data_IF_844095498088
#
_entry.id   IF_844095498088
#
_cell.length_a   1.000
_cell.length_b   1.000
_cell.length_c   1.000
_cell.angle_alpha   90.00
_cell.angle_beta   90.00
_cell.angle_gamma   90.00
#
_symmetry.space_group_name_H-M   'P 1'
#
loop_
_entity.id
_entity.type
_entity.pdbx_description
1 polymer ?
#
# COMPACT_ATOMS: atom_id res chain seq x y z
N UNK A 1 23.20 -19.58 8.97
CA UNK A 1 22.90 -19.11 7.56
C UNK A 1 21.64 -18.05 7.41
N UNK A 2 21.53 -16.67 6.73
CA UNK A 2 20.52 -15.92 7.03
C UNK A 2 19.57 -16.70 5.78
N UNK A 3 18.22 -15.96 6.07
CA UNK A 3 16.96 -16.84 5.80
C UNK A 3 17.10 -16.00 4.12
N UNK A 4 16.57 -16.34 3.13
CA UNK A 4 16.39 -16.37 1.94
C UNK A 4 15.08 -15.96 1.38
N UNK A 5 14.42 -15.47 0.58
CA UNK A 5 12.97 -14.65 -0.04
C UNK A 5 12.29 -16.43 -0.51
N UNK A 6 11.02 -16.96 0.73
CA UNK A 6 11.01 -17.86 0.05
C UNK A 6 10.12 -18.11 -0.82
N UNK A 7 9.98 -19.75 -1.20
CA UNK A 7 8.78 -19.71 -2.70
C UNK A 7 7.51 -19.20 -2.50
N UNK A 8 7.08 -19.98 -0.89
CA UNK A 8 5.95 -19.72 -0.62
C UNK A 8 5.95 -18.43 0.73
N UNK A 9 5.61 -17.48 0.89
CA UNK A 9 5.57 -16.67 2.17
C UNK A 9 5.27 -17.48 3.26
N UNK A 10 4.09 -18.91 3.47
CA UNK A 10 3.68 -19.40 4.00
C UNK A 10 4.76 -20.59 5.13
N UNK A 11 5.48 -20.92 4.18
CA UNK A 11 6.75 -21.70 4.90
C UNK A 11 7.31 -21.51 6.11
N UNK A 12 7.81 -19.44 6.12
CA UNK A 12 8.02 -19.07 7.01
C UNK A 12 7.38 -18.48 8.04
N UNK A 13 6.28 -18.63 8.10
CA UNK A 13 5.42 -17.86 9.64
C UNK A 13 5.19 -18.26 10.38
N UNK A 14 5.24 -19.65 10.82
CA UNK A 14 5.82 -20.45 12.08
C UNK A 14 6.82 -19.78 12.56
N UNK A 15 7.62 -19.56 11.72
CA UNK A 15 8.94 -19.31 12.22
C UNK A 15 9.09 -18.02 12.83
N UNK A 16 8.55 -17.05 12.08
CA UNK A 16 8.42 -15.50 12.15
C UNK A 16 7.35 -15.28 13.82
N UNK A 17 6.59 -16.16 13.79
CA UNK A 17 5.36 -16.11 15.17
C UNK A 17 5.63 -16.72 16.11
N UNK A 18 6.83 -18.17 16.12
CA UNK A 18 7.59 -18.19 17.62
C UNK A 18 8.43 -17.55 17.62
N UNK A 19 9.31 -16.70 16.96
CA UNK A 19 10.41 -15.76 17.27
C UNK A 19 9.76 -14.55 18.14
N UNK A 20 8.58 -13.57 17.28
CA UNK A 20 8.38 -12.63 17.56
C UNK A 20 7.17 -13.06 18.80
N UNK A 21 6.75 -14.78 19.26
CA UNK A 21 6.30 -14.99 20.92
C UNK A 21 7.67 -14.93 21.66
N UNK A 22 8.52 -15.78 20.85
CA UNK A 22 9.55 -15.16 22.19
C UNK A 22 10.51 -14.00 22.45
N UNK A 23 10.17 -13.09 21.99
CA UNK A 23 10.83 -12.01 21.86
C UNK A 23 9.92 -11.21 22.79
N UNK A 24 8.59 -10.69 22.51
CA UNK A 24 7.48 -10.15 22.79
C UNK A 24 6.79 -10.88 23.89
N UNK A 25 6.39 -12.03 24.28
CA UNK A 25 6.23 -12.84 25.59
C UNK A 25 3.78 -12.38 25.68
N UNK A 26 4.15 -12.44 25.99
CA UNK A 26 2.21 -11.98 26.64
C UNK A 26 2.31 -10.48 25.88
N UNK A 27 3.12 -9.72 25.77
CA UNK A 27 2.71 -8.63 25.36
C UNK A 27 2.42 -8.18 23.51
N UNK A 28 2.54 -9.87 22.94
CA UNK A 28 1.97 -10.09 21.42
C UNK A 28 1.04 -10.32 21.61
N UNK A 29 -0.41 -9.94 21.39
CA UNK A 29 -1.50 -9.49 21.33
C UNK A 29 -1.95 -10.41 19.95
N UNK A 30 -1.56 -9.87 18.87
CA UNK A 30 -2.23 -10.59 17.91
C UNK A 30 -0.52 -9.97 16.29
N UNK A 31 -0.61 -11.09 15.29
CA UNK A 31 0.23 -10.99 14.23
C UNK A 31 -0.76 -11.17 13.12
N UNK A 32 -0.81 -10.29 11.61
CA UNK A 32 -1.20 -10.54 10.73
C UNK A 32 -0.46 -9.91 9.60
N UNK A 33 -0.06 -11.16 8.75
CA UNK A 33 0.19 -10.40 7.26
C UNK A 33 -0.81 -9.80 6.39
N UNK A 34 -0.32 -8.97 5.56
CA UNK A 34 -0.87 -8.12 4.60
C UNK A 34 -0.76 -8.14 3.35
N UNK A 35 -1.30 -7.66 2.38
CA UNK A 35 -0.74 -7.33 0.97
C UNK A 35 -0.58 -8.32 0.14
N UNK A 36 0.19 -8.41 -0.82
CA UNK A 36 0.66 -9.51 -1.47
C UNK A 36 0.72 -11.08 -1.27
N UNK A 37 1.44 -10.86 0.06
CA UNK A 37 2.13 -12.14 0.91
C UNK A 37 1.00 -12.90 1.73
N UNK A 38 -0.15 -11.75 1.60
CA UNK A 38 -1.36 -12.73 2.13
C UNK A 38 -2.50 -13.29 1.38
N UNK A 39 -2.35 -13.60 0.41
CA UNK A 39 -3.05 -13.72 -1.01
C UNK A 39 -2.29 -14.73 -2.00
N UNK A 40 -2.52 -14.49 -2.90
CA UNK A 40 -1.99 -15.19 -4.30
C UNK A 40 -0.98 -14.53 -5.32
N UNK A 41 -0.43 -13.47 -4.65
CA UNK A 41 -0.28 -12.16 -5.47
C UNK A 41 1.68 -12.33 -5.50
N UNK A 42 2.19 -13.00 -4.30
CA UNK A 42 3.89 -13.19 -4.07
C UNK A 42 4.60 -13.65 -4.77
N UNK A 43 5.61 -12.66 -5.02
CA UNK A 43 6.42 -13.21 -6.62
C UNK A 43 7.59 -13.62 -5.84
N UNK A 44 7.82 -14.60 -5.49
CA UNK A 44 9.71 -14.66 -4.88
C UNK A 44 10.27 -13.74 -5.23
N UNK A 45 11.39 -12.91 -4.85
CA UNK A 45 12.15 -11.99 -4.58
C UNK A 45 12.26 -10.66 -5.17
N UNK A 46 10.57 -10.53 -5.24
CA UNK A 46 9.66 -8.96 -5.66
C UNK A 46 8.96 -8.52 -4.82
N UNK A 47 8.17 -9.10 -4.01
CA UNK A 47 7.17 -9.15 -3.09
C UNK A 47 7.83 -8.90 -2.06
N UNK A 48 7.30 -7.93 -0.74
CA UNK A 48 7.79 -8.01 0.53
C UNK A 48 6.92 -8.54 0.94
N UNK A 49 7.25 -9.46 2.18
CA UNK A 49 6.42 -9.94 3.43
C UNK A 49 6.40 -8.96 4.60
N UNK A 50 4.72 -8.52 5.05
CA UNK A 50 4.70 -6.92 4.89
C UNK A 50 3.63 -7.64 6.47
N UNK A 51 4.28 -7.66 8.11
CA UNK A 51 3.57 -7.87 8.90
C UNK A 51 2.81 -6.89 9.67
N UNK A 52 1.53 -6.98 10.88
CA UNK A 52 1.35 -6.23 11.56
C UNK A 52 1.12 -6.86 12.49
N UNK A 53 1.64 -6.25 14.19
CA UNK A 53 2.47 -6.42 15.07
C UNK A 53 0.99 -5.94 15.87
N UNK A 54 0.13 -6.62 17.25
CA UNK A 54 -0.62 -6.27 17.74
C UNK A 54 -0.24 -6.21 19.32
N UNK A 55 0.58 -5.32 19.89
CA UNK A 55 1.31 -5.65 21.21
C UNK A 55 0.17 -4.61 22.40
N UNK A 56 0.52 -4.80 23.22
CA UNK A 56 0.22 -4.12 24.45
C UNK A 56 0.94 -2.88 24.99
N UNK A 57 1.91 -2.67 24.80
CA UNK A 57 3.33 -2.28 25.01
C UNK A 57 4.12 -1.15 23.52
N UNK A 58 3.80 -0.48 23.18
CA UNK A 58 4.46 0.28 22.15
C UNK A 58 6.22 1.17 22.16
N UNK A 59 5.67 1.20 23.28
CA UNK A 59 7.21 2.12 23.75
C UNK A 59 9.06 1.63 23.16
N UNK A 60 9.46 2.43 23.32
CA UNK A 60 10.57 2.34 22.40
C UNK A 60 11.76 1.54 23.06
N UNK A 61 11.49 0.84 24.47
CA UNK A 61 12.17 -0.15 24.75
C UNK A 61 11.80 -1.39 23.89
N UNK A 62 10.39 -1.93 24.13
CA UNK A 62 9.56 -2.56 23.20
C UNK A 62 9.85 -2.89 22.02
N UNK A 63 9.80 -1.75 20.94
CA UNK A 63 10.30 -1.75 19.96
C UNK A 63 11.92 -2.01 19.64
N UNK A 64 12.55 -1.78 20.33
CA UNK A 64 14.10 -1.93 20.41
C UNK A 64 13.95 -3.31 20.00
N UNK A 65 13.67 -4.09 21.02
CA UNK A 65 13.43 -5.64 21.17
C UNK A 65 12.85 -6.30 19.56
N UNK A 66 12.22 -5.42 18.80
CA UNK A 66 12.32 -6.18 17.04
C UNK A 66 13.04 -5.99 16.42
N UNK A 67 14.48 -5.84 16.97
CA UNK A 67 15.31 -5.41 15.85
C UNK A 67 16.25 -6.36 15.17
N UNK A 68 16.75 -7.15 16.04
CA UNK A 68 17.23 -8.71 16.17
C UNK A 68 16.43 -9.51 15.03
N UNK A 69 14.93 -9.65 15.22
CA UNK A 69 13.98 -9.49 14.29
C UNK A 69 13.75 -9.66 13.20
N UNK A 70 14.10 -7.88 12.87
CA UNK A 70 13.88 -7.17 11.48
C UNK A 70 15.29 -7.79 11.00
N UNK A 71 16.82 -7.48 11.54
CA UNK A 71 17.91 -7.54 10.74
C UNK A 71 17.63 -9.39 10.11
N UNK A 72 17.51 -10.46 11.28
CA UNK A 72 17.52 -11.63 10.94
C UNK A 72 15.71 -11.80 9.66
N UNK A 73 15.54 -11.47 9.49
CA UNK A 73 14.55 -11.69 8.46
C UNK A 73 14.44 -10.93 7.47
N UNK A 74 14.97 -9.76 7.16
CA UNK A 74 15.24 -9.00 6.37
C UNK A 74 15.56 -9.27 5.11
N UNK A 75 16.80 -10.06 4.89
CA UNK A 75 17.34 -10.76 3.37
C UNK A 75 16.03 -12.05 3.50
N UNK A 76 15.30 -12.06 3.72
CA UNK A 76 14.05 -12.96 3.07
C UNK A 76 12.93 -12.19 2.96
N UNK A 77 13.13 -10.40 2.45
CA UNK A 77 11.84 -10.09 2.36
C UNK A 77 10.98 -9.63 2.54
N UNK A 78 10.98 -9.58 4.62
CA UNK A 78 10.18 -9.56 5.70
C UNK A 78 10.72 -7.52 5.68
N UNK A 79 9.35 -6.61 5.07
CA UNK A 79 9.35 -5.44 5.54
C UNK A 79 9.94 -5.12 6.78
N UNK A 80 10.00 -4.13 7.39
CA UNK A 80 10.05 -3.50 8.80
C UNK A 80 8.92 -3.49 9.22
N UNK A 81 7.64 -4.34 10.20
CA UNK A 81 6.91 -4.75 11.00
C UNK A 81 5.88 -3.40 10.92
N UNK A 82 4.93 -3.36 10.80
CA UNK A 82 3.86 -2.00 11.45
C UNK A 82 3.48 -2.75 12.93
N UNK A 83 4.12 -2.08 13.59
CA UNK A 83 3.57 -2.12 15.34
C UNK A 83 2.63 -1.55 15.64
N UNK A 84 1.44 -1.57 16.39
CA UNK A 84 0.72 -1.09 16.74
C UNK A 84 -0.20 -1.67 17.79
N UNK A 85 -0.85 -0.48 18.45
CA UNK A 85 -1.54 -1.10 20.32
C UNK A 85 -2.84 -1.22 19.58
N UNK A 86 -3.71 -1.44 20.29
CA UNK A 86 -5.51 -1.54 20.35
C UNK A 86 -5.49 0.17 20.74
N UNK A 87 -5.39 1.04 21.22
CA UNK A 87 -5.20 2.42 21.21
C UNK A 87 -5.06 3.24 20.49
N UNK A 88 -3.77 2.96 19.74
CA UNK A 88 -3.37 3.56 18.89
C UNK A 88 -4.22 3.06 17.47
N UNK A 89 -4.83 1.94 17.19
CA UNK A 89 -5.81 1.48 16.11
C UNK A 89 -6.82 2.51 16.37
N UNK A 90 -7.00 2.75 17.53
CA UNK A 90 -8.66 3.18 17.72
C UNK A 90 -8.74 5.34 17.52
N UNK A 91 -7.75 5.18 17.75
CA UNK A 91 -7.02 7.24 17.62
C UNK A 91 -6.22 6.91 16.29
N UNK A 92 -6.20 6.01 15.05
CA UNK A 92 -5.28 6.19 14.21
C UNK A 92 -6.70 6.16 12.56
N UNK A 93 -7.80 5.90 12.74
CA UNK A 93 -8.59 5.72 11.59
C UNK A 93 -9.21 6.93 11.30
N UNK A 94 -8.83 8.02 11.99
CA UNK A 94 -9.44 9.55 11.05
C UNK A 94 -8.30 9.40 10.71
N UNK A 95 -6.97 9.67 10.84
CA UNK A 95 -5.85 9.87 9.76
C UNK A 95 -5.01 9.15 9.11
N UNK A 96 -5.23 7.77 8.80
CA UNK A 96 -4.54 6.81 8.22
C UNK A 96 -5.60 6.30 7.40
N UNK A 97 -7.15 6.50 7.08
CA UNK A 97 -7.80 5.37 6.69
C UNK A 97 -7.98 4.50 4.76
N UNK A 98 -6.85 5.64 4.79
CA UNK A 98 -6.34 4.58 3.27
C UNK A 98 -5.08 3.28 3.21
N UNK A 99 -4.42 3.43 4.59
CA UNK A 99 -3.96 2.58 4.95
C UNK A 99 -4.19 1.78 5.22
N UNK A 100 -4.89 1.87 6.19
CA UNK A 100 -5.57 0.20 7.02
C UNK A 100 -7.00 0.20 5.88
N UNK A 101 -7.56 1.00 5.57
CA UNK A 101 -8.28 0.00 4.37
C UNK A 101 -7.69 -0.90 3.27
N UNK A 102 -6.30 -0.54 2.59
CA UNK A 102 -6.16 -1.49 1.74
C UNK A 102 -5.01 -2.73 2.49
N UNK A 103 -4.68 -2.31 3.78
CA UNK A 103 -3.79 -3.20 4.41
C UNK A 103 -5.05 -3.94 5.05
N UNK A 104 -6.08 -4.05 5.43
CA UNK A 104 -7.48 -4.91 5.66
C UNK A 104 -8.16 -5.61 4.59
N UNK A 105 -8.04 -5.30 3.04
CA UNK A 105 -8.53 -5.67 2.33
C UNK A 105 -8.17 -7.00 1.95
N UNK A 106 -6.78 -7.42 2.18
CA UNK A 106 -5.90 -8.76 1.71
C UNK A 106 -5.44 -8.67 2.77
N UNK A 107 -5.65 -9.51 3.68
CA UNK A 107 -4.46 -9.61 4.90
C UNK A 107 -5.09 -11.64 5.39
N UNK A 108 -4.30 -12.04 5.95
CA UNK A 108 -3.99 -13.13 7.48
C UNK A 108 -3.82 -13.44 8.74
N UNK A 109 -4.40 -13.44 9.22
CA UNK A 109 -3.91 -13.70 10.28
C UNK A 109 -3.70 -15.26 10.72
N UNK A 110 -2.12 -14.75 11.57
CA UNK A 110 -1.24 -15.68 11.80
C UNK A 110 -1.15 -16.12 13.53
N UNK A 111 -2.10 -15.22 14.70
CA UNK A 111 -1.85 -15.23 15.67
C UNK A 111 -2.97 -14.43 16.49
N UNK A 112 -3.66 -14.75 17.82
CA UNK A 112 -3.67 -14.18 18.50
C UNK A 112 -5.65 -12.93 17.78
N UNK A 113 -5.23 -11.96 18.54
CA UNK A 113 -6.51 -11.16 17.62
C UNK A 113 -5.60 -10.58 16.56
N UNK A 114 -6.93 -10.58 15.50
CA UNK A 114 -6.91 -9.66 14.19
C UNK A 114 -6.83 -8.63 14.66
N UNK A 115 -6.12 -7.58 14.23
CA UNK A 115 -6.04 -5.60 14.22
C UNK A 115 -6.27 -5.34 13.34
N UNK A 116 -7.00 -5.97 12.45
CA UNK A 116 -7.52 -5.32 10.98
C UNK A 116 -9.23 -5.72 10.77
N UNK A 117 -9.54 -6.50 11.74
CA UNK A 117 -10.99 -7.21 11.79
C UNK A 117 -12.04 -5.57 12.25
N UNK A 118 -12.62 -5.62 11.98
CA UNK A 118 -14.00 -4.71 12.22
C UNK A 118 -14.13 -3.42 11.81
N UNK A 119 -12.53 -2.88 11.09
CA UNK A 119 -12.55 -1.34 11.05
C UNK A 119 -13.60 -0.53 10.45
N UNK A 120 -14.28 0.71 11.32
CA UNK A 120 -15.23 1.59 10.84
C UNK A 120 -14.53 2.97 10.48
N UNK A 121 -14.12 2.36 9.09
CA UNK A 121 -13.64 3.44 8.32
C UNK A 121 -14.28 4.75 7.78
N UNK A 122 -14.69 5.59 8.71
CA UNK A 122 -15.56 7.48 7.85
C UNK A 122 -15.25 7.63 6.75
N UNK A 123 -16.03 7.35 5.84
CA UNK A 123 -15.90 7.87 4.44
C UNK A 123 -15.55 9.47 4.75
N UNK A 124 -16.12 10.22 5.50
CA UNK A 124 -15.44 11.83 5.32
C UNK A 124 -14.01 12.09 5.49
N UNK A 125 -13.75 10.53 6.25
CA UNK A 125 -12.07 11.15 6.84
C UNK A 125 -11.19 10.56 5.50
N UNK A 126 -12.02 9.19 4.90
CA UNK A 126 -11.49 8.45 3.61
C UNK A 126 -11.18 9.26 2.30
N UNK A 127 -12.30 9.99 2.50
CA UNK A 127 -12.38 11.21 1.57
C UNK A 127 -11.40 12.17 1.39
N UNK A 128 -10.92 13.10 2.70
CA UNK A 128 -10.43 13.98 3.21
C UNK A 128 -8.96 14.09 3.12
N UNK A 129 -8.62 12.70 3.36
CA UNK A 129 -7.31 12.00 2.69
C UNK A 129 -6.67 11.62 1.48
N UNK A 130 -8.00 10.94 0.84
CA UNK A 130 -7.42 10.90 -0.75
C UNK A 130 -7.22 11.99 -1.74
N UNK A 131 -8.17 13.51 -1.24
CA UNK A 131 -7.76 14.61 -1.93
C UNK A 131 -6.27 15.14 -1.40
N UNK A 132 -6.49 15.08 0.17
CA UNK A 132 -4.76 15.39 0.34
C UNK A 132 -3.42 14.42 0.04
N UNK A 133 -3.65 13.37 -0.44
CA UNK A 133 -2.91 12.78 -0.74
C UNK A 133 -2.82 12.41 -2.22
N UNK A 134 -4.11 12.58 -3.05
CA UNK A 134 -3.72 12.82 -4.42
C UNK A 134 -3.34 14.14 -4.84
N UNK A 135 -3.70 15.07 -4.32
CA UNK A 135 -2.67 16.70 -4.40
C UNK A 135 -1.34 16.19 -4.42
N UNK A 136 -0.91 15.91 -3.40
CA UNK A 136 0.12 16.00 -2.93
C UNK A 136 1.28 15.00 -3.37
N UNK A 137 0.67 13.89 -4.09
CA UNK A 137 1.89 13.33 -4.71
C UNK A 137 1.63 13.57 -6.10
N UNK A 138 0.38 14.22 -6.81
CA UNK A 138 0.49 14.42 -7.76
C UNK A 138 1.58 16.15 -8.31
N UNK A 139 1.76 16.68 -7.12
CA UNK A 139 2.85 17.84 -6.81
C UNK A 139 3.79 16.92 -6.89
N UNK A 140 4.44 16.12 -6.03
CA UNK A 140 5.42 15.27 -5.85
C UNK A 140 6.08 14.54 -7.25
N UNK A 141 5.30 14.00 -8.46
CA UNK A 141 4.99 13.65 -9.42
C UNK A 141 5.51 14.34 -10.49
N UNK A 142 4.99 15.87 -10.35
CA UNK A 142 5.63 16.99 -11.03
C UNK A 142 6.89 17.59 -10.96
N UNK A 143 7.36 17.69 -9.69
CA UNK A 143 8.48 17.61 -9.19
C UNK A 143 9.72 16.64 -9.24
N UNK A 144 9.33 15.28 -10.01
CA UNK A 144 10.22 14.83 -9.99
C UNK A 144 10.39 14.27 -11.18
N UNK A 145 9.61 15.03 -12.20
CA UNK A 145 9.50 15.04 -13.69
C UNK A 145 10.13 16.09 -13.86
N UNK A 146 10.18 17.35 -13.23
CA UNK A 146 11.62 18.46 -13.88
C UNK A 146 13.11 18.04 -13.30
N UNK A 147 12.98 17.53 -12.02
CA UNK A 147 14.25 16.77 -11.37
C UNK A 147 14.41 15.86 -12.53
N UNK A 148 14.29 15.21 -13.02
CA UNK A 148 14.39 13.50 -13.90
C UNK A 148 15.74 14.48 -15.28
N UNK A 149 15.56 15.68 -15.98
CA UNK A 149 16.28 16.16 -16.53
C UNK A 149 16.26 15.54 -18.03
N UNK A 150 14.86 14.67 -18.21
CA UNK A 150 14.62 13.72 -19.09
C UNK A 150 15.47 12.60 -19.31
N UNK A 151 15.94 12.10 -18.52
CA UNK A 151 17.06 11.28 -18.18
C UNK A 151 15.97 9.79 -18.16
N UNK A 152 16.26 9.29 -19.26
CA UNK A 152 15.50 7.49 -19.35
C UNK A 152 15.40 6.40 -17.85
N UNK A 153 16.36 6.53 -17.27
CA UNK A 153 16.11 5.83 -16.11
C UNK A 153 15.63 6.88 -15.16
N UNK A 154 15.81 8.22 -15.07
CA UNK A 154 14.98 8.72 -13.68
C UNK A 154 13.38 8.62 -14.07
N UNK A 155 12.98 8.65 -15.30
CA UNK A 155 11.57 8.55 -15.71
C UNK A 155 11.14 7.55 -15.72
N UNK A 156 11.95 6.22 -16.03
CA UNK A 156 11.38 4.84 -15.84
C UNK A 156 11.55 4.51 -14.30
N UNK A 157 12.04 4.91 -13.30
CA UNK A 157 11.85 4.90 -11.89
C UNK A 157 10.83 5.64 -11.22
N UNK A 158 10.55 7.07 -11.97
CA UNK A 158 9.24 7.88 -11.53
C UNK A 158 8.02 6.91 -11.99
N UNK A 159 8.08 6.28 -13.14
CA UNK A 159 6.71 5.17 -13.34
C UNK A 159 6.33 4.11 -12.47
N UNK A 160 7.41 3.55 -12.27
CA UNK A 160 7.39 2.44 -11.34
C UNK A 160 7.20 2.68 -10.34
N UNK A 161 7.40 3.73 -9.58
CA UNK A 161 7.18 4.22 -8.09
C UNK A 161 5.98 4.82 -8.02
N UNK A 162 5.42 5.26 -8.72
CA UNK A 162 4.55 6.53 -8.98
C UNK A 162 2.92 5.22 -9.22
N UNK A 163 3.11 3.84 -9.39
CA UNK A 163 2.12 2.90 -9.79
C UNK A 163 1.66 2.59 -8.79
N UNK A 164 2.53 1.60 -7.28
CA UNK A 164 1.34 1.43 -6.36
C UNK A 164 1.10 2.31 -5.29
N UNK A 165 1.89 3.56 -5.63
CA UNK A 165 1.45 5.01 -4.77
C UNK A 165 -0.27 5.36 -5.21
N UNK A 166 -0.29 5.29 -6.80
CA UNK A 166 -1.81 6.28 -7.04
C UNK A 166 -2.98 4.80 -7.30
N UNK A 167 -2.44 3.35 -6.79
CA UNK A 167 -3.29 2.59 -6.62
C UNK A 167 -3.84 2.48 -5.41
N UNK A 168 -3.63 2.56 -4.45
CA UNK A 168 -3.72 2.60 -3.53
C UNK A 168 -4.96 3.78 -3.08
N UNK A 169 -4.70 4.98 -4.12
CA UNK A 169 -5.59 6.31 -4.17
C UNK A 169 -7.04 5.73 -5.20
N UNK A 170 -6.83 5.00 -5.97
CA UNK A 170 -7.56 4.16 -7.05
C UNK A 170 -8.57 3.43 -6.18
N UNK A 171 -7.72 3.01 -5.08
CA UNK A 171 -8.97 1.83 -4.33
C UNK A 171 -9.50 2.39 -3.30
N UNK A 172 -9.17 3.63 -2.85
CA UNK A 172 -9.93 4.98 -1.31
C UNK A 172 -10.87 5.15 -2.26
N UNK A 173 -10.78 5.72 -3.92
CA UNK A 173 -11.60 6.21 -4.55
C UNK A 173 -12.94 5.01 -4.86
N UNK A 174 -12.35 4.24 -5.26
CA UNK A 174 -13.83 2.83 -5.54
C UNK A 174 -14.42 2.82 -4.35
N UNK A 175 -13.72 2.48 -3.05
CA UNK A 175 -14.57 2.35 -2.29
C UNK A 175 -15.86 3.56 -1.93
N UNK A 176 -15.22 4.63 -2.03
CA UNK A 176 -16.36 6.00 -1.72
C UNK A 176 -17.30 5.76 -2.92
N UNK A 177 -16.75 5.33 -3.66
CA UNK A 177 -18.07 5.67 -5.11
C UNK A 177 -19.14 3.88 -5.87
N UNK A 178 -18.24 3.27 -5.10
CA UNK A 178 -18.82 1.52 -5.88
C UNK A 178 -19.17 0.72 -4.17
N UNK A 179 -18.28 1.11 -3.09
CA UNK A 179 -18.68 0.45 -1.78
C UNK A 179 -17.58 -0.75 -1.70
N UNK A 180 -16.25 -0.52 -2.51
CA UNK A 180 -16.12 -1.79 -2.65
C UNK A 180 -14.64 -1.80 -4.17
N UNK A 181 -13.17 -2.73 -4.25
CA UNK A 181 -12.48 -2.67 -4.89
C UNK A 181 -11.78 -4.02 -5.03
N UNK A 182 -11.40 -4.25 -6.20
CA UNK A 182 -10.24 -5.61 -6.83
C UNK A 182 -9.03 -5.26 -5.84
N UNK A 183 -8.26 -6.31 -5.97
CA UNK A 183 -7.53 -6.16 -5.48
C UNK A 183 -6.09 -6.49 -6.21
N UNK A 184 -5.91 -6.75 -7.51
CA UNK A 184 -5.36 -7.18 -8.51
C UNK A 184 -5.00 -5.50 -9.34
N UNK A 185 -3.50 -5.20 -9.20
CA UNK A 185 -3.68 -3.90 -9.60
C UNK A 185 -4.31 -3.03 -10.93
N UNK A 186 -3.93 -4.31 -12.19
CA UNK A 186 -4.74 -3.81 -13.64
C UNK A 186 -6.76 -3.77 -13.32
N UNK A 187 -6.84 -4.28 -12.11
CA UNK A 187 -8.35 -4.50 -12.34
C UNK A 187 -8.82 -3.56 -11.48
N UNK A 188 -8.14 -2.81 -11.10
CA UNK A 188 -7.98 -1.63 -10.11
C UNK A 188 -8.12 -0.52 -11.34
N UNK A 189 -7.38 -0.59 -12.19
CA UNK A 189 -7.32 0.46 -13.10
C UNK A 189 -8.98 0.07 -14.26
N UNK A 190 -8.65 -1.38 -14.32
CA UNK A 190 -10.57 -1.47 -15.07
C UNK A 190 -11.37 -0.73 -14.13
N UNK A 191 -11.38 -1.39 -13.11
CA UNK A 191 -12.40 -0.61 -12.11
C UNK A 191 -12.80 0.73 -12.04
N UNK A 192 -11.78 1.76 -12.07
CA UNK A 192 -11.78 3.29 -12.35
C UNK A 192 -12.22 3.70 -13.36
N UNK A 193 -11.58 3.00 -14.92
CA UNK A 193 -12.78 3.52 -16.29
C UNK A 193 -14.01 3.05 -16.14
N UNK A 194 -14.88 1.70 -15.44
CA UNK A 194 -16.10 1.61 -15.25
C UNK A 194 -16.57 2.53 -14.54
N UNK A 195 -15.60 3.07 -13.58
CA UNK A 195 -16.45 4.12 -12.55
C UNK A 195 -16.54 5.29 -13.31
N UNK A 196 -15.84 5.59 -14.34
CA UNK A 196 -16.03 6.89 -16.06
C UNK A 196 -14.25 7.61 -15.38
N UNK A 197 -13.81 6.90 -14.83
CA UNK A 197 -12.26 7.85 -14.68
C UNK A 197 -11.67 7.23 -15.72
N UNK A 198 -11.19 8.01 -16.56
CA UNK A 198 -9.93 7.76 -17.65
C UNK A 198 -8.50 7.62 -17.14
N UNK A 199 -8.02 6.22 -17.43
CA UNK A 199 -6.66 5.82 -16.76
C UNK A 199 -5.62 5.61 -17.78
N UNK A 200 -5.73 6.03 -19.04
CA UNK A 200 -5.11 5.26 -19.84
C UNK A 200 -3.56 5.48 -20.07
N UNK A 201 -3.06 6.60 -19.59
CA UNK A 201 -1.88 6.70 -19.47
C UNK A 201 -1.01 5.85 -18.20
N UNK A 202 -1.98 5.44 -17.02
CA UNK A 202 -1.38 4.54 -15.81
C UNK A 202 -1.74 3.19 -16.33
N UNK A 203 -2.36 2.45 -17.45
CA UNK A 203 -2.42 1.30 -18.36
C UNK A 203 -1.57 1.18 -19.29
N UNK A 204 -0.59 1.96 -19.60
CA UNK A 204 0.74 1.92 -20.36
C UNK A 204 1.99 1.75 -19.46
N UNK A 205 1.83 2.88 -18.33
CA UNK A 205 2.91 2.71 -17.08
C UNK A 205 3.14 1.11 -15.86
N UNK A 206 1.70 0.56 -16.15
CA UNK A 206 2.12 -0.57 -16.24
C UNK A 206 2.44 -1.39 -16.84
N UNK A 207 2.02 -1.35 -17.91
CA UNK A 207 3.28 -1.87 -19.23
C UNK A 207 4.62 -1.80 -19.43
N UNK A 208 4.82 -0.54 -18.97
CA UNK A 208 6.28 0.25 -19.01
C UNK A 208 7.05 -0.88 -17.61
N UNK A 209 6.38 -0.89 -16.49
CA UNK A 209 6.58 -1.54 -15.02
C UNK A 209 7.17 -2.81 -15.31
N UNK A 210 5.85 -3.76 -16.17
CA UNK A 210 6.22 -5.37 -16.13
C UNK A 210 7.14 -5.55 -17.27
N UNK A 211 7.76 -4.51 -18.07
CA UNK A 211 8.88 -4.50 -19.19
C UNK A 211 7.62 -4.99 -20.21
N UNK A 212 6.58 -5.19 -20.35
CA UNK A 212 6.01 -5.09 -21.83
C UNK A 212 5.67 -4.27 -23.12
N UNK A 213 6.17 -2.87 -22.35
CA UNK A 213 6.07 -1.72 -23.40
C UNK A 213 7.60 -1.14 -22.81
N UNK A 214 8.42 -0.60 -23.71
CA UNK A 214 9.74 -0.08 -23.75
C UNK A 214 9.66 0.90 -24.98
N UNK A 215 9.69 2.38 -23.78
CA UNK A 215 9.55 3.91 -24.64
C UNK A 215 10.85 4.19 -24.48
N UNK A 216 10.87 5.42 -25.54
CA UNK A 216 12.91 6.39 -25.39
C UNK A 216 12.17 7.27 -24.11
N UNK A 217 13.22 7.80 -23.90
CA UNK A 217 12.63 9.15 -22.93
C UNK A 217 11.44 9.98 -23.28
N UNK A 218 11.47 10.42 -24.47
CA UNK A 218 10.60 11.28 -24.90
C UNK A 218 8.87 11.15 -24.43
N UNK A 219 8.83 9.39 -25.17
CA UNK A 219 7.84 9.12 -24.72
C UNK A 219 7.08 8.75 -23.31
N UNK A 220 8.43 8.59 -22.60
CA UNK A 220 8.28 8.38 -21.19
C UNK A 220 7.57 9.90 -20.09
N UNK A 221 8.42 10.61 -21.02
CA UNK A 221 8.12 12.24 -20.34
C UNK A 221 6.65 12.54 -20.77
N UNK A 222 6.19 12.17 -22.03
CA UNK A 222 4.53 12.33 -22.85
C UNK A 222 4.15 11.85 -21.71
N UNK A 223 4.18 9.99 -21.34
CA UNK A 223 3.40 9.24 -20.54
C UNK A 223 3.29 9.97 -19.23
N UNK A 224 4.01 10.29 -18.91
CA UNK A 224 3.72 11.11 -17.33
C UNK A 224 3.15 12.83 -17.58
N UNK A 225 3.12 13.27 -18.67
CA UNK A 225 2.36 14.05 -18.45
C UNK A 225 0.82 13.99 -18.70
N UNK A 226 0.49 13.11 -19.43
CA UNK A 226 -0.93 12.60 -19.84
C UNK A 226 -1.58 11.90 -18.74
N UNK A 227 -0.44 11.03 -17.44
CA UNK A 227 -1.38 10.69 -16.54
C UNK A 227 -1.26 11.86 -15.02
N UNK A 228 -0.17 12.96 -15.86
CA UNK A 228 -0.39 14.49 -14.62
C UNK A 228 -1.99 14.98 -14.97
N UNK A 229 -2.79 14.69 -16.17
CA UNK A 229 -3.83 15.32 -16.40
C UNK A 229 -4.37 14.21 -16.25
N UNK A 230 -4.97 13.16 -16.39
CA UNK A 230 -5.94 12.15 -15.71
C UNK A 230 -5.43 12.37 -14.12
N UNK A 231 -4.56 12.36 -13.28
CA UNK A 231 -4.73 12.62 -12.34
C UNK A 231 -5.35 14.11 -11.60
N UNK A 232 -5.16 15.03 -12.70
CA UNK A 232 -6.06 16.86 -12.22
C UNK A 232 -7.10 16.08 -12.46
N UNK A 233 -7.73 15.94 -13.27
CA UNK A 233 -9.22 15.25 -13.57
C UNK A 233 -9.86 14.72 -12.54
N UNK A 234 -9.28 13.36 -12.18
CA UNK A 234 -9.66 12.54 -10.83
C UNK A 234 -9.73 13.54 -9.74
N UNK A 235 -8.89 14.72 -9.44
CA UNK A 235 -8.92 15.63 -8.38
C UNK A 235 -10.29 16.44 -8.59
N UNK A 236 -10.81 16.69 -9.47
CA UNK A 236 -11.84 17.48 -9.65
C UNK A 236 -13.24 16.74 -9.69
N UNK A 237 -13.06 15.15 -9.78
CA UNK A 237 -13.75 14.08 -9.79
C UNK A 237 -14.03 14.13 -7.62
N UNK A 238 -12.64 13.84 -7.44
CA UNK A 238 -12.85 14.01 -5.83
C UNK A 238 -13.25 15.02 -5.18
N UNK A 239 -12.99 15.83 -5.39
CA UNK A 239 -13.69 17.64 -5.14
C UNK A 239 -15.42 17.47 -5.03
N UNK A 240 -15.75 16.28 -6.06
CA UNK A 240 -17.28 16.80 -5.96
C UNK A 240 -17.74 15.67 -5.89
N UNK A 241 -16.99 15.02 -4.95
CA UNK A 241 -17.86 13.71 -4.03
C UNK A 241 -18.61 14.27 -2.91
N UNK A 242 -19.87 13.87 -2.98
CA UNK A 242 -20.53 14.34 -1.80
C UNK A 242 -21.06 13.37 -0.96
N UNK A 243 -20.05 13.36 0.00
CA UNK A 243 -20.60 12.12 1.36
C UNK A 243 -21.94 12.13 1.80
N UNK A 244 -22.60 11.51 2.43
CA UNK A 244 -23.77 11.74 3.01
C UNK A 244 -23.77 11.76 4.45
N UNK A 245 -24.17 12.89 4.87
CA UNK A 245 -23.92 13.00 6.11
C UNK A 245 -24.50 11.77 7.51
N UNK A 246 -23.38 11.11 8.16
CA UNK A 246 -24.29 10.05 8.93
C UNK A 246 -25.10 10.90 9.73
N UNK A 247 -26.49 10.30 10.26
CA UNK A 247 -27.17 11.35 10.57
C UNK A 247 -27.75 10.67 12.45
#
# INVERSE_FOLDING_TARGET
>A
MKPKPPEQPETIYPKLLKQLQDTLGEDLLGLAVFGSAAGDRYIKGRSDINLMILTSDDSGHRLSRLTDFYQQWAPAMVAVPVVVTPSYLATSLDVFPIEFLVMSAERKLLYGQDPLADLQINPAHLRLQLERELKAKTMAMRSRLIMSGGKKEELKALIVEALPAFTALFKAYLQLTKGGFPHHPASVLEAMEDAGVKLSAFHQMGRVKIGDLKLPASEMSELIEKALAELSDLGKNVDQLVIAKES
#
